data_IF_672552069471
#
_entry.id   IF_672552069471
#
_cell.length_a   1.000
_cell.length_b   1.000
_cell.length_c   1.000
_cell.angle_alpha   90.00
_cell.angle_beta   90.00
_cell.angle_gamma   90.00
#
_symmetry.space_group_name_H-M   'P 1'
#
loop_
_entity.id
_entity.type
_entity.pdbx_description
1 polymer ?
#
# COMPACT_ATOMS: atom_id res chain seq x y z
N UNK A 1 -10.61 24.17 16.60
CA UNK A 1 -11.69 23.83 17.09
C UNK A 1 -11.67 22.33 16.82
N UNK A 2 -11.43 21.34 17.66
CA UNK A 2 -11.07 20.30 17.47
C UNK A 2 -12.20 19.48 17.01
N UNK A 3 -12.11 18.73 15.98
CA UNK A 3 -13.68 17.95 15.40
C UNK A 3 -13.16 16.92 16.68
N UNK A 4 -13.85 16.54 17.56
CA UNK A 4 -13.84 15.57 18.08
C UNK A 4 -14.82 14.32 17.55
N UNK A 5 -14.37 12.78 16.91
CA UNK A 5 -14.65 11.91 16.34
C UNK A 5 -16.17 11.30 17.12
N UNK A 6 -17.17 11.65 16.02
CA UNK A 6 -18.59 10.57 16.33
C UNK A 6 -18.42 9.17 15.38
N UNK A 7 -18.84 8.65 16.23
CA UNK A 7 -18.78 7.15 15.67
C UNK A 7 -19.75 6.74 14.69
N UNK A 8 -19.53 6.05 13.52
CA UNK A 8 -19.94 5.78 12.53
C UNK A 8 -21.51 5.44 13.03
N UNK A 9 -22.56 6.30 13.34
CA UNK A 9 -23.95 6.25 13.50
C UNK A 9 -24.89 5.96 12.23
N UNK A 10 -25.25 4.97 11.87
CA UNK A 10 -26.69 4.27 11.42
C UNK A 10 -27.84 5.02 11.76
N UNK A 11 -28.53 5.33 11.05
CA UNK A 11 -30.03 5.77 11.29
C UNK A 11 -30.92 4.60 11.62
N UNK A 12 -31.71 4.35 12.19
CA UNK A 12 -33.31 3.30 12.25
C UNK A 12 -34.11 4.24 11.21
N UNK A 13 -34.25 2.87 10.05
CA UNK A 13 -35.09 2.78 8.97
C UNK A 13 -36.73 3.72 9.92
N UNK A 14 -37.77 4.40 8.44
CA UNK A 14 -38.85 3.91 8.30
C UNK A 14 -39.51 2.94 9.07
N UNK A 15 -40.68 3.44 9.77
CA UNK A 15 -41.42 2.20 10.87
C UNK A 15 -41.93 1.47 9.70
N UNK A 16 -42.36 1.42 8.47
CA UNK A 16 -42.79 0.42 7.93
C UNK A 16 -41.49 -0.59 7.13
N UNK A 17 -40.04 -0.05 7.19
CA UNK A 17 -39.04 -0.97 6.26
C UNK A 17 -38.31 -1.56 7.80
N UNK A 18 -39.23 -1.51 9.26
CA UNK A 18 -38.35 -2.15 10.73
C UNK A 18 -39.54 -3.16 10.52
N UNK A 19 -38.37 -4.53 10.97
CA UNK A 19 -38.99 -5.58 11.59
C UNK A 19 -38.25 -6.24 12.52
N UNK A 20 -38.37 -6.57 13.81
CA UNK A 20 -39.81 -5.60 14.32
C UNK A 20 -39.47 -3.97 15.00
N UNK A 21 -40.68 -3.40 14.43
CA UNK A 21 -40.58 -1.94 14.87
C UNK A 21 -40.76 -1.75 16.22
N UNK A 22 -39.26 -1.52 16.51
CA UNK A 22 -38.87 -1.25 17.93
C UNK A 22 -37.93 0.50 18.38
N UNK A 23 -37.85 0.98 17.15
CA UNK A 23 -37.39 2.09 16.79
C UNK A 23 -37.58 3.27 16.70
N UNK A 24 -37.43 4.87 17.30
CA UNK A 24 -38.03 5.81 16.09
C UNK A 24 -37.28 5.95 15.26
N UNK A 25 -37.51 5.86 14.11
CA UNK A 25 -36.91 6.18 12.69
C UNK A 25 -36.16 7.29 12.88
N UNK A 26 -34.87 7.06 12.91
CA UNK A 26 -34.15 8.56 12.53
C UNK A 26 -32.87 8.21 13.93
N UNK A 27 -33.29 7.62 15.38
CA UNK A 27 -32.40 6.97 16.02
C UNK A 27 -31.79 6.79 15.95
N UNK A 28 -30.49 7.14 15.93
CA UNK A 28 -28.81 6.70 16.04
C UNK A 28 -28.57 5.35 16.69
N UNK A 29 -27.84 4.35 15.75
CA UNK A 29 -27.62 2.73 16.12
C UNK A 29 -26.43 2.94 15.87
N UNK A 30 -25.40 2.91 16.78
CA UNK A 30 -23.90 2.73 16.59
C UNK A 30 -24.10 1.35 15.60
N UNK A 31 -23.26 1.21 15.10
CA UNK A 31 -22.48 0.41 14.41
C UNK A 31 -21.65 -0.95 15.16
N UNK A 32 -21.99 -2.38 15.40
CA UNK A 32 -21.78 -3.14 16.33
C UNK A 32 -21.24 -4.32 15.31
N UNK A 33 -20.15 -4.91 15.88
CA UNK A 33 -19.01 -4.43 16.86
C UNK A 33 -18.70 -3.13 16.78
N UNK A 34 -17.88 -2.47 17.86
CA UNK A 34 -17.19 -1.74 17.77
C UNK A 34 -16.01 -1.58 17.56
N UNK A 35 -15.00 -0.98 16.73
CA UNK A 35 -13.62 -1.61 16.13
C UNK A 35 -12.96 0.07 16.74
N UNK A 36 -12.72 0.55 17.81
CA UNK A 36 -11.22 1.58 17.99
C UNK A 36 -10.34 1.67 16.81
N UNK A 37 -9.96 2.46 16.28
CA UNK A 37 -9.87 3.08 15.15
C UNK A 37 -9.69 2.33 14.08
N UNK A 38 -10.37 2.36 13.82
CA UNK A 38 -10.65 1.22 12.40
C UNK A 38 -10.36 2.11 10.93
N UNK A 39 -10.48 3.06 11.13
CA UNK A 39 -10.43 4.70 10.41
C UNK A 39 -8.59 4.39 10.08
N UNK A 40 -8.02 4.19 10.88
CA UNK A 40 -6.27 4.04 10.55
C UNK A 40 -5.84 2.74 9.92
N UNK A 41 -6.99 1.83 9.99
CA UNK A 41 -6.24 0.70 9.52
C UNK A 41 -6.90 0.60 7.91
N UNK A 42 -7.91 1.32 7.97
CA UNK A 42 -8.30 0.99 6.24
C UNK A 42 -7.13 1.33 5.12
N UNK A 43 -7.16 1.10 4.10
CA UNK A 43 -6.51 1.34 2.91
C UNK A 43 -6.95 1.38 2.05
N UNK A 44 -6.56 1.89 1.27
CA UNK A 44 -7.09 2.58 -0.54
C UNK A 44 -6.10 2.20 -1.49
N UNK A 45 -6.48 1.55 -2.44
CA UNK A 45 -5.70 1.14 -3.63
C UNK A 45 -6.08 2.01 -4.38
N UNK A 46 -5.12 2.90 -5.12
CA UNK A 46 -5.04 3.60 -5.99
C UNK A 46 -4.64 3.33 -7.20
N UNK A 47 -4.98 3.60 -8.40
CA UNK A 47 -4.54 3.76 -9.36
C UNK A 47 -4.46 4.80 -10.22
N UNK A 48 -4.37 6.03 -9.44
CA UNK A 48 -4.56 7.44 -10.26
C UNK A 48 -3.95 8.14 -9.19
N UNK A 49 -3.30 9.54 -9.51
CA UNK A 49 -3.02 10.61 -8.85
C UNK A 49 -4.34 11.16 -8.16
N UNK A 50 -5.40 11.42 -8.83
CA UNK A 50 -7.19 11.79 -8.57
C UNK A 50 -7.34 11.08 -7.36
N UNK A 51 -7.40 9.42 -7.16
CA UNK A 51 -7.63 8.71 -6.51
C UNK A 51 -6.63 8.38 -5.59
N UNK A 52 -5.48 8.84 -5.69
CA UNK A 52 -4.89 9.20 -4.31
C UNK A 52 -4.90 10.12 -3.52
N UNK A 53 -5.25 11.01 -4.27
CA UNK A 53 -5.11 12.60 -3.41
C UNK A 53 -6.94 12.46 -3.23
N UNK A 54 -7.58 12.10 -3.36
CA UNK A 54 -9.03 11.73 -2.54
C UNK A 54 -9.17 10.73 -1.56
N UNK A 55 -8.36 9.71 -1.17
CA UNK A 55 -8.15 8.92 -0.10
C UNK A 55 -7.37 9.75 0.52
N UNK A 56 -6.63 10.53 0.36
CA UNK A 56 -6.19 11.61 0.98
C UNK A 56 -6.80 12.38 2.29
N UNK A 57 -7.68 12.76 1.41
CA UNK A 57 -9.05 13.81 1.62
C UNK A 57 -10.14 13.18 2.64
N UNK A 58 -9.95 11.98 2.31
CA UNK A 58 -10.94 10.64 2.68
C UNK A 58 -10.49 10.15 4.25
N UNK A 59 -9.20 10.57 4.40
CA UNK A 59 -8.62 10.19 5.58
C UNK A 59 -8.09 8.79 5.68
N UNK A 60 -7.74 7.80 4.51
CA UNK A 60 -7.08 6.61 5.01
C UNK A 60 -5.82 6.24 4.09
N UNK A 61 -5.48 5.33 4.58
CA UNK A 61 -3.50 4.68 3.85
C UNK A 61 -3.89 4.58 2.75
N UNK A 62 -2.76 4.73 2.13
CA UNK A 62 -2.55 4.81 0.84
C UNK A 62 -1.97 3.55 0.17
N UNK A 63 -2.50 2.59 -0.82
CA UNK A 63 -1.76 1.68 -1.78
C UNK A 63 -1.40 2.42 -2.88
N UNK A 64 -0.57 2.61 -3.36
CA UNK A 64 -0.13 2.60 -4.83
C UNK A 64 -0.24 1.39 -5.19
N UNK A 65 -1.21 1.14 -6.49
CA UNK A 65 -1.45 0.29 -7.41
C UNK A 65 -0.35 -0.44 -7.98
N UNK A 66 -0.05 -1.69 -8.22
CA UNK A 66 0.27 -2.39 -9.43
C UNK A 66 0.66 -1.94 -10.87
N UNK A 67 -0.54 -1.55 -10.51
CA UNK A 67 -0.96 -1.00 -12.09
C UNK A 67 -1.17 0.93 -11.92
N UNK A 68 -0.85 1.54 -12.20
CA UNK A 68 -1.09 2.80 -12.47
C UNK A 68 -1.35 3.52 -13.80
N UNK A 69 -2.30 4.27 -14.14
CA UNK A 69 -3.14 4.84 -15.49
C UNK A 69 -1.71 5.73 -15.68
N UNK A 70 -1.33 6.66 -14.48
CA UNK A 70 -0.28 7.58 -15.31
C UNK A 70 0.64 7.32 -16.67
N UNK A 71 0.84 7.89 -17.06
CA UNK A 71 1.83 7.49 -18.39
C UNK A 71 2.71 8.95 -18.62
N UNK A 72 4.15 8.41 -18.25
CA UNK A 72 5.15 9.48 -18.87
C UNK A 72 6.11 8.53 -19.48
N UNK A 73 7.08 9.53 -19.78
CA UNK A 73 8.58 9.11 -20.31
C UNK A 73 9.34 8.84 -18.75
N UNK A 74 9.05 8.19 -17.86
CA UNK A 74 9.88 7.71 -16.73
C UNK A 74 9.40 6.54 -16.08
N UNK A 75 10.79 5.91 -15.48
CA UNK A 75 9.97 4.46 -14.87
C UNK A 75 8.79 4.28 -13.75
N UNK A 76 8.58 3.16 -13.86
CA UNK A 76 7.07 3.08 -12.92
C UNK A 76 7.33 3.61 -11.38
N UNK A 77 8.49 3.46 -10.69
CA UNK A 77 8.86 3.53 -9.30
C UNK A 77 8.64 5.42 -9.56
N UNK A 78 9.16 6.14 -10.65
CA UNK A 78 9.20 7.39 -10.08
C UNK A 78 7.63 7.82 -10.59
N UNK A 79 7.12 7.43 -11.94
CA UNK A 79 5.15 7.44 -11.50
C UNK A 79 4.56 7.41 -10.15
N UNK A 80 4.73 6.20 -9.14
CA UNK A 80 4.17 5.95 -7.85
C UNK A 80 4.92 6.89 -6.89
N UNK A 81 6.33 7.54 -7.36
CA UNK A 81 6.57 8.25 -6.14
C UNK A 81 6.23 9.85 -6.25
N UNK A 82 6.01 9.83 -7.61
CA UNK A 82 4.84 11.66 -7.38
C UNK A 82 3.42 10.76 -7.10
N UNK A 83 2.88 9.95 -7.29
CA UNK A 83 1.29 9.91 -6.83
C UNK A 83 1.83 9.62 -5.18
N UNK A 84 2.49 8.80 -4.71
CA UNK A 84 2.90 9.09 -3.06
C UNK A 84 2.77 10.72 -2.91
N UNK A 85 3.45 11.75 -3.32
CA UNK A 85 4.07 13.08 -2.97
C UNK A 85 2.79 13.72 -3.02
N UNK A 86 1.69 13.46 -4.40
CA UNK A 86 0.76 14.37 -4.53
C UNK A 86 -0.18 13.90 -3.01
N UNK A 87 -0.44 12.76 -2.53
CA UNK A 87 -0.80 12.30 -1.47
C UNK A 87 -0.70 12.90 0.20
N UNK A 88 1.06 12.77 0.00
CA UNK A 88 1.63 13.30 1.18
C UNK A 88 1.07 14.90 1.17
N UNK A 89 0.77 15.40 0.30
CA UNK A 89 0.62 16.77 -0.02
C UNK A 89 -0.68 16.91 0.51
N UNK A 90 -1.87 16.39 -0.47
CA UNK A 90 -3.10 16.46 0.03
C UNK A 90 -3.66 16.13 1.22
N UNK A 91 -2.83 15.12 2.41
CA UNK A 91 -2.97 14.57 3.57
C UNK A 91 -2.67 16.19 4.52
N UNK A 92 -1.66 16.58 4.32
CA UNK A 92 -1.48 17.55 5.23
C UNK A 92 -2.32 19.27 4.98
N UNK A 93 -2.70 19.38 3.86
CA UNK A 93 -3.63 19.93 3.42
C UNK A 93 -5.71 19.40 3.73
N UNK A 94 -5.46 18.38 4.10
CA UNK A 94 -6.86 17.85 4.92
C UNK A 94 -6.41 18.19 6.22
N UNK A 95 -5.11 17.92 7.11
CA UNK A 95 -5.50 18.70 8.67
C UNK A 95 -5.68 17.48 9.34
N UNK A 96 -6.01 16.02 9.49
CA UNK A 96 -5.96 15.10 9.70
C UNK A 96 -5.41 15.10 10.96
N UNK A 97 -5.89 14.49 12.25
CA UNK A 97 -5.46 14.77 13.63
C UNK A 97 -4.77 13.28 13.59
N UNK A 98 -3.61 12.44 12.66
CA UNK A 98 -3.33 10.90 12.53
C UNK A 98 -2.40 10.94 11.42
N UNK A 99 -1.61 10.30 11.52
CA UNK A 99 -0.23 10.36 10.69
C UNK A 99 -1.07 8.88 9.37
N UNK A 100 -0.65 9.42 8.42
CA UNK A 100 -0.97 8.01 7.37
C UNK A 100 -0.02 7.09 6.91
N UNK A 101 -0.40 5.95 6.39
CA UNK A 101 1.28 5.12 6.07
C UNK A 101 0.61 4.94 4.12
N UNK A 102 1.81 4.51 3.86
CA UNK A 102 1.48 4.89 2.42
C UNK A 102 2.57 3.60 1.84
N UNK A 103 1.64 2.51 0.93
CA UNK A 103 2.37 1.65 0.45
C UNK A 103 2.65 1.03 -1.24
N UNK A 104 4.16 0.22 -1.18
CA UNK A 104 3.85 0.23 -2.58
C UNK A 104 4.22 -1.55 -2.78
N UNK A 105 3.84 -2.08 -3.90
CA UNK A 105 3.85 -3.47 -4.17
C UNK A 105 4.90 -3.86 -5.04
N UNK A 106 5.69 -4.88 -4.74
CA UNK A 106 6.88 -5.56 -5.65
C UNK A 106 6.65 -7.13 -5.47
N UNK A 107 7.29 -7.89 -6.92
CA UNK A 107 7.60 -9.39 -7.07
C UNK A 107 9.24 -9.19 -7.03
N UNK A 108 9.78 -9.47 -5.65
CA UNK A 108 10.81 -10.03 -5.53
C UNK A 108 11.41 -11.55 -5.31
N UNK A 109 12.38 -11.66 -6.08
CA UNK A 109 12.52 -13.36 -5.99
C UNK A 109 13.64 -13.25 -5.57
N UNK A 110 14.76 -13.51 -4.71
CA UNK A 110 16.05 -13.55 -4.62
C UNK A 110 16.66 -14.95 -4.56
N UNK A 111 17.45 -14.42 -5.35
CA UNK A 111 18.56 -15.79 -6.26
C UNK A 111 19.43 -16.44 -5.71
N UNK A 112 19.07 -17.60 -4.25
CA UNK A 112 20.43 -17.85 -3.67
C UNK A 112 21.04 -19.39 -4.39
N UNK A 113 20.39 -20.40 -5.16
CA UNK A 113 20.16 -21.31 -5.49
C UNK A 113 20.33 -21.45 -7.10
N UNK A 114 20.75 -22.81 -7.61
CA UNK A 114 20.06 -23.50 -9.13
C UNK A 114 19.08 -23.30 -9.37
N UNK A 115 18.10 -24.09 -8.10
CA UNK A 115 16.71 -24.27 -7.86
C UNK A 115 15.57 -22.73 -8.12
N UNK A 116 16.33 -22.08 -7.48
CA UNK A 116 15.77 -20.40 -7.41
C UNK A 116 15.98 -20.29 -8.61
N UNK A 117 17.41 -19.94 -9.47
CA UNK A 117 17.44 -20.00 -10.42
C UNK A 117 16.80 -20.69 -11.74
N UNK A 118 16.25 -21.40 -11.72
CA UNK A 118 15.41 -22.24 -12.70
C UNK A 118 14.11 -21.99 -12.18
N UNK A 119 13.71 -21.90 -11.15
CA UNK A 119 12.44 -21.56 -10.92
C UNK A 119 12.07 -19.46 -11.46
N UNK A 120 12.61 -18.99 -10.87
CA UNK A 120 12.35 -17.42 -10.93
C UNK A 120 13.51 -17.02 -11.62
N UNK A 121 14.34 -17.16 -12.35
CA UNK A 121 15.22 -16.89 -13.02
C UNK A 121 14.77 -15.99 -14.26
N UNK A 122 13.72 -16.78 -15.14
CA UNK A 122 13.36 -15.84 -16.27
C UNK A 122 12.15 -15.37 -16.03
N UNK A 123 11.48 -15.07 -15.08
CA UNK A 123 10.78 -14.51 -14.32
C UNK A 123 11.14 -12.71 -14.21
N UNK A 124 12.36 -12.52 -14.36
CA UNK A 124 13.12 -11.39 -14.24
C UNK A 124 12.12 -10.13 -15.24
N UNK A 125 11.26 -8.93 -15.39
CA UNK A 125 11.07 -8.18 -16.37
C UNK A 125 11.93 -6.63 -16.03
N UNK A 126 11.47 -5.95 -17.62
CA UNK A 126 11.54 -4.40 -17.25
C UNK A 126 10.29 -4.23 -17.06
N UNK A 127 10.18 -2.85 -16.97
CA UNK A 127 8.78 -2.58 -16.65
C UNK A 127 7.88 -2.51 -17.72
N UNK A 128 6.82 -2.35 -17.82
CA UNK A 128 5.44 -3.12 -18.81
C UNK A 128 4.48 -2.10 -18.94
N UNK A 129 4.49 -1.45 -20.01
CA UNK A 129 3.17 -0.91 -20.63
C UNK A 129 2.11 -1.60 -21.16
N UNK A 130 1.46 -1.86 -20.86
CA UNK A 130 0.19 -2.41 -21.32
C UNK A 130 -0.85 -1.86 -21.54
N UNK A 131 -2.15 -2.32 -22.16
CA UNK A 131 -3.69 -2.06 -22.73
C UNK A 131 -4.14 -2.48 -21.58
N UNK A 132 -5.21 -2.23 -21.09
CA UNK A 132 -6.16 -1.93 -20.27
C UNK A 132 -7.74 -1.71 -20.65
N UNK A 133 -8.47 -2.27 -21.53
CA UNK A 133 -9.56 -2.34 -22.24
C UNK A 133 -8.94 -0.60 -23.01
N UNK A 134 -9.46 0.49 -22.95
CA UNK A 134 -9.30 1.89 -23.48
C UNK A 134 -8.14 2.66 -22.69
N UNK A 135 -7.48 2.15 -21.31
CA UNK A 135 -6.77 2.91 -21.24
C UNK A 135 -5.25 2.25 -21.46
N UNK A 136 -4.10 3.03 -21.39
CA UNK A 136 -2.72 2.55 -21.19
C UNK A 136 -2.14 2.43 -19.75
N UNK A 137 -1.95 1.70 -19.15
CA UNK A 137 -1.57 1.15 -17.80
C UNK A 137 0.08 0.60 -17.53
N UNK A 138 0.48 1.19 -16.81
CA UNK A 138 2.05 0.99 -16.57
C UNK A 138 1.90 -0.35 -15.57
N UNK A 139 2.87 -1.08 -15.47
CA UNK A 139 3.34 -1.85 -14.74
C UNK A 139 4.43 -2.12 -14.01
N UNK A 140 4.16 -2.36 -12.69
CA UNK A 140 5.59 -2.63 -11.91
C UNK A 140 6.65 -3.93 -12.78
N UNK A 141 7.78 -3.45 -13.05
CA UNK A 141 8.31 -4.75 -12.71
C UNK A 141 8.59 -5.84 -12.45
N UNK A 142 9.04 -7.49 -12.34
CA UNK A 142 9.20 -8.15 -11.38
C UNK A 142 10.72 -7.96 -10.88
N UNK A 143 11.54 -8.18 -9.84
CA UNK A 143 12.39 -7.90 -9.87
C UNK A 143 13.50 -10.06 -9.14
N UNK A 144 14.06 -10.45 -10.35
CA UNK A 144 14.78 -11.30 -9.72
C UNK A 144 15.71 -11.74 -10.24
N UNK A 145 16.83 -11.79 -8.79
CA UNK A 145 18.30 -11.66 -9.32
C UNK A 145 19.60 -11.82 -7.61
N UNK A 146 20.62 -12.25 -7.85
CA UNK A 146 21.45 -12.00 -6.89
C UNK A 146 20.75 -11.11 -5.69
N UNK A 147 21.03 -11.29 -4.35
CA UNK A 147 20.79 -10.30 -2.87
C UNK A 147 21.69 -9.25 -3.28
N UNK A 148 22.86 -9.29 -4.07
CA UNK A 148 23.85 -8.15 -3.64
C UNK A 148 23.20 -7.13 -5.18
N UNK A 149 22.92 -7.58 -6.28
CA UNK A 149 21.92 -6.89 -7.33
C UNK A 149 20.20 -6.29 -7.29
N UNK A 150 19.96 -7.56 -6.41
CA UNK A 150 18.69 -6.54 -5.71
C UNK A 150 18.38 -5.37 -4.45
N UNK A 151 19.30 -5.67 -3.98
CA UNK A 151 19.99 -4.38 -3.11
C UNK A 151 19.94 -2.70 -4.04
N UNK A 152 20.85 -3.23 -5.04
CA UNK A 152 21.17 -2.07 -5.74
C UNK A 152 19.75 -1.96 -7.01
N UNK A 153 19.45 -2.58 -7.39
CA UNK A 153 17.89 -2.09 -8.30
C UNK A 153 16.85 -1.43 -7.02
N UNK A 154 16.55 -2.25 -5.99
CA UNK A 154 15.41 -1.99 -4.96
C UNK A 154 16.19 0.00 -4.21
N UNK A 155 17.28 0.10 -4.08
CA UNK A 155 18.04 1.40 -3.39
C UNK A 155 17.73 2.57 -4.62
N UNK A 156 17.32 2.10 -5.82
CA UNK A 156 17.72 2.97 -7.07
C UNK A 156 15.45 3.61 -7.65
N UNK A 157 14.54 2.57 -6.73
CA UNK A 157 13.48 2.38 -6.91
C UNK A 157 12.84 3.85 -5.82
N UNK A 158 12.97 4.46 -6.54
CA UNK A 158 12.28 6.23 -6.16
C UNK A 158 10.73 5.95 -5.37
N UNK A 159 9.83 4.69 -5.32
CA UNK A 159 8.70 4.80 -5.01
C UNK A 159 9.00 4.08 -3.47
N UNK A 160 9.80 2.78 -3.50
CA UNK A 160 10.26 2.37 -2.65
C UNK A 160 11.22 3.43 -0.95
N UNK A 161 12.23 4.31 -1.47
CA UNK A 161 12.77 5.56 -0.74
C UNK A 161 11.20 6.71 0.01
N UNK A 162 10.07 6.48 -1.13
CA UNK A 162 8.82 7.26 -0.35
C UNK A 162 8.02 6.77 0.34
N UNK A 163 8.24 5.10 0.12
CA UNK A 163 6.76 3.98 0.56
C UNK A 163 7.68 4.02 2.35
N UNK A 164 6.53 4.06 3.15
CA UNK A 164 7.07 3.09 4.85
C UNK A 164 6.53 1.90 5.07
N UNK A 165 5.92 1.19 3.82
CA UNK A 165 5.55 0.06 3.62
C UNK A 165 5.84 -0.59 2.33
N UNK A 166 5.89 -2.03 2.25
CA UNK A 166 6.70 -2.47 1.00
C UNK A 166 5.84 -3.84 1.42
N UNK A 167 4.99 -4.37 0.47
CA UNK A 167 3.85 -5.46 -0.06
C UNK A 167 4.80 -5.96 -1.06
N UNK A 168 5.16 -7.51 -0.07
CA UNK A 168 6.02 -8.35 -1.49
C UNK A 168 4.65 -9.59 -2.00
N UNK A 169 4.76 -9.41 -3.83
CA UNK A 169 3.56 -10.12 -4.08
C UNK A 169 4.64 -11.28 -4.55
N UNK A 170 3.64 -12.54 -3.66
CA UNK A 170 4.05 -13.66 -3.91
C UNK A 170 3.23 -14.83 -4.94
N UNK A 171 3.98 -16.17 -5.64
CA UNK A 171 2.99 -16.55 -6.31
C UNK A 171 2.22 -17.43 -5.19
N UNK A 172 0.93 -17.57 -5.37
CA UNK A 172 0.25 -18.21 -4.62
C UNK A 172 0.06 -19.80 -5.26
N UNK A 173 0.66 -20.15 -6.43
CA UNK A 173 0.90 -21.52 -7.09
C UNK A 173 1.91 -22.48 -6.64
N UNK A 174 3.12 -21.91 -5.96
CA UNK A 174 4.21 -22.71 -5.57
C UNK A 174 4.02 -23.12 -4.53
N UNK A 175 3.54 -23.39 -3.28
CA UNK A 175 2.94 -23.98 -2.27
C UNK A 175 3.59 -23.04 -1.02
N UNK A 176 3.61 -23.55 -0.04
CA UNK A 176 4.70 -23.21 1.19
C UNK A 176 6.05 -23.09 1.37
N UNK A 177 6.43 -24.17 1.01
CA UNK A 177 7.98 -24.53 1.05
C UNK A 177 8.45 -23.10 0.48
N UNK A 178 8.22 -22.87 -0.91
CA UNK A 178 8.61 -22.22 -1.91
C UNK A 178 8.36 -20.78 -1.45
N UNK A 179 7.27 -20.19 -1.35
CA UNK A 179 6.95 -18.91 -0.63
C UNK A 179 7.50 -18.52 0.28
N UNK A 180 7.58 -19.53 1.33
CA UNK A 180 8.21 -19.26 2.85
C UNK A 180 9.88 -19.09 2.04
N UNK A 181 10.34 -19.68 1.28
CA UNK A 181 11.99 -19.66 0.79
C UNK A 181 11.89 -17.95 0.30
N UNK A 182 11.48 -17.62 -0.27
CA UNK A 182 10.97 -16.61 -1.07
C UNK A 182 10.85 -15.11 0.18
N UNK A 183 9.98 -15.45 1.39
CA UNK A 183 9.57 -14.63 2.12
C UNK A 183 11.49 -14.70 3.08
N UNK A 184 11.48 -15.89 3.31
CA UNK A 184 12.93 -15.77 4.08
C UNK A 184 14.29 -15.02 3.78
N UNK A 185 14.19 -15.65 2.28
CA UNK A 185 15.68 -15.14 1.85
C UNK A 185 15.45 -13.38 1.57
N UNK A 186 14.13 -12.83 1.04
CA UNK A 186 14.38 -11.66 1.08
C UNK A 186 14.44 -10.69 2.87
N UNK A 187 14.09 -11.54 3.47
CA UNK A 187 13.91 -10.92 4.96
C UNK A 187 15.94 -11.31 5.37
N UNK A 188 16.50 -12.54 5.15
CA UNK A 188 17.35 -12.21 5.76
C UNK A 188 18.71 -12.10 4.63
N UNK A 189 18.39 -11.52 3.23
CA UNK A 189 19.52 -11.17 2.80
C UNK A 189 19.55 -9.86 1.69
N UNK A 190 18.19 -9.31 2.01
CA UNK A 190 17.54 -7.79 0.98
C UNK A 190 17.19 -6.65 1.87
N UNK A 191 16.23 -7.10 2.91
CA UNK A 191 15.20 -6.02 3.53
C UNK A 191 16.33 -5.10 4.68
N UNK A 192 17.30 -6.05 5.17
CA UNK A 192 18.19 -4.92 6.21
C UNK A 192 18.82 -4.24 5.81
N UNK A 193 19.21 -4.30 3.95
CA UNK A 193 20.45 -3.71 3.44
C UNK A 193 19.96 -2.56 2.91
N UNK A 194 17.82 -2.77 2.77
CA UNK A 194 17.18 -1.64 2.82
C UNK A 194 16.95 -0.89 4.10
N UNK A 195 17.33 -0.92 5.42
CA UNK A 195 17.01 -0.55 6.22
C UNK A 195 15.70 -0.67 7.21
N UNK A 196 15.60 -2.03 6.43
CA UNK A 196 14.21 -3.28 7.47
C UNK A 196 14.71 -3.62 8.58
N UNK A 197 13.66 -3.47 9.90
CA UNK A 197 14.12 -4.19 11.03
C UNK A 197 12.70 -5.28 11.19
N UNK A 198 13.30 -6.62 12.04
CA UNK A 198 12.01 -7.18 11.97
C UNK A 198 11.13 -6.81 13.18
N UNK A 199 10.19 -6.98 12.73
CA UNK A 199 9.10 -6.36 13.82
C UNK A 199 9.12 -7.15 15.07
N UNK A 200 8.73 -6.23 15.95
CA UNK A 200 8.67 -6.45 17.14
C UNK A 200 7.59 -6.97 17.91
N UNK A 201 6.71 -7.97 18.92
CA UNK A 201 5.54 -8.14 18.99
C UNK A 201 4.68 -6.84 20.00
N UNK A 202 3.58 -6.50 19.56
CA UNK A 202 3.31 -5.16 20.17
C UNK A 202 3.70 -4.10 19.82
N UNK A 203 4.51 -3.67 18.68
CA UNK A 203 4.70 -2.79 17.99
C UNK A 203 4.47 -2.83 16.84
N UNK A 204 3.60 -1.63 16.41
CA UNK A 204 3.03 -1.18 15.48
C UNK A 204 3.45 -0.03 14.74
N UNK A 205 3.69 -0.11 13.00
CA UNK A 205 4.51 0.99 12.64
C UNK A 205 3.71 1.94 12.33
N UNK A 206 4.13 2.98 12.48
CA UNK A 206 3.93 4.33 12.39
C UNK A 206 4.35 4.93 10.54
N UNK A 207 3.32 5.40 10.12
CA UNK A 207 3.83 5.85 9.03
C UNK A 207 4.95 7.68 9.23
N UNK A 208 4.80 7.91 8.27
CA UNK A 208 6.33 9.16 7.49
C UNK A 208 5.90 10.60 8.53
N UNK A 209 7.23 10.97 9.07
CA UNK A 209 6.17 12.08 9.21
C UNK A 209 6.15 13.47 8.64
N UNK A 210 5.17 13.60 9.01
CA UNK A 210 3.79 14.77 7.69
C UNK A 210 4.66 15.90 7.88
N UNK A 211 5.21 16.47 8.68
CA UNK A 211 6.02 17.74 8.71
C UNK A 211 7.76 17.73 7.48
N UNK A 212 8.19 16.38 7.55
CA UNK A 212 9.51 16.25 6.53
C UNK A 212 9.10 16.30 5.34
N UNK A 213 8.01 15.62 4.97
CA UNK A 213 8.11 15.55 3.15
C UNK A 213 7.55 16.33 2.38
N UNK A 214 7.84 17.97 2.82
CA UNK A 214 8.00 19.13 2.41
C UNK A 214 9.53 19.67 2.02
N UNK A 215 10.31 19.30 2.46
CA UNK A 215 11.88 19.87 2.90
C UNK A 215 12.41 19.45 1.19
N UNK A 216 11.93 19.30 0.44
CA UNK A 216 12.43 18.93 -1.42
C UNK A 216 11.37 19.10 -2.38
#
# INVERSE_FOLDING_TARGET
MTCAFRPSIAEAAPLHEQYPTQLNPGTPLPILPHSPGLRSRIWYGAATNASAIQAARDGVNLMSSTLVFEHGDKPFGDIQADQLRAYRRAWREAGHDWTPRVSVSRSIFPLLSERDRGLYGLSASGDQVGHLDSSIATFGRTYAADPSTLIKQLSQDRALAEADTLLLTIPNQLGFEENWSIIRNFAEYVAPALGWEPARPGVVPTGYDVDEAVAE
#
